data_IF_880150936701
#
_entry.id   IF_880150936701
#
_cell.length_a   1.000
_cell.length_b   1.000
_cell.length_c   1.000
_cell.angle_alpha   90.00
_cell.angle_beta   90.00
_cell.angle_gamma   90.00
#
_symmetry.space_group_name_H-M   'P 1'
#
loop_
_entity.id
_entity.type
_entity.pdbx_description
1 polymer ?
#
# COMPACT_ATOMS: atom_id res chain seq x y z
N UNK A 1 9.00 2.34 11.14
CA UNK A 1 8.32 3.73 11.39
C UNK A 1 6.97 3.36 12.42
N UNK A 2 6.56 4.46 13.03
CA UNK A 2 5.26 4.62 14.31
C UNK A 2 4.04 3.92 13.37
N UNK A 3 3.32 2.79 13.97
CA UNK A 3 2.34 3.14 13.89
C UNK A 3 1.25 3.87 13.77
N UNK A 4 0.95 4.77 14.49
CA UNK A 4 0.61 6.07 14.59
C UNK A 4 0.06 6.83 13.34
N UNK A 5 1.05 6.39 12.26
CA UNK A 5 1.22 7.19 10.69
C UNK A 5 -0.06 6.36 9.65
N UNK A 6 0.39 5.32 10.46
CA UNK A 6 -0.22 3.84 9.04
C UNK A 6 -1.89 4.79 8.24
N UNK A 7 -2.44 5.07 9.61
CA UNK A 7 -3.92 5.53 8.96
C UNK A 7 -3.82 6.60 7.51
N UNK A 8 -3.21 7.73 7.93
CA UNK A 8 -2.92 8.52 6.45
C UNK A 8 -2.78 7.89 5.41
N UNK A 9 -1.45 6.85 5.53
CA UNK A 9 -1.23 6.30 4.40
C UNK A 9 -2.23 5.09 3.26
N UNK A 10 -3.22 4.92 4.40
CA UNK A 10 -4.48 3.45 4.47
C UNK A 10 -5.80 4.84 3.43
N UNK A 11 -5.80 5.95 4.03
CA UNK A 11 -7.05 6.90 3.80
C UNK A 11 -6.36 6.94 2.21
N UNK A 12 -5.13 7.71 2.02
CA UNK A 12 -4.60 8.13 1.06
C UNK A 12 -4.28 6.90 0.06
N UNK A 13 -4.53 5.88 0.40
CA UNK A 13 -4.23 4.73 -0.33
C UNK A 13 -5.98 4.01 -1.21
N UNK A 14 -6.62 4.21 -0.05
CA UNK A 14 -8.25 4.34 -0.57
C UNK A 14 -8.82 5.56 -1.35
N UNK A 15 -8.35 6.45 -1.49
CA UNK A 15 -9.02 7.57 -1.79
C UNK A 15 -8.01 7.58 -3.47
N UNK A 16 -6.63 7.34 -3.12
CA UNK A 16 -6.42 6.85 -4.77
C UNK A 16 -7.11 5.41 -5.69
N UNK A 17 -7.32 4.64 -4.80
CA UNK A 17 -8.16 3.07 -5.34
C UNK A 17 -9.62 3.57 -5.88
N UNK A 18 -9.98 4.75 -5.27
CA UNK A 18 -10.99 5.55 -5.45
C UNK A 18 -11.27 5.76 -6.77
N UNK A 19 -10.62 6.69 -7.14
CA UNK A 19 -10.19 7.44 -8.51
C UNK A 19 -10.28 6.54 -9.78
N UNK A 20 -9.96 5.34 -9.42
CA UNK A 20 -9.78 4.18 -10.36
C UNK A 20 -11.32 3.32 -10.48
N UNK A 21 -12.20 3.86 -9.42
CA UNK A 21 -13.22 3.37 -9.53
C UNK A 21 -13.58 1.92 -8.47
N UNK A 22 -11.99 1.65 -7.45
CA UNK A 22 -12.30 0.65 -6.50
C UNK A 22 -12.96 1.57 -5.16
N UNK A 23 -14.43 1.23 -5.02
CA UNK A 23 -15.04 2.02 -4.03
C UNK A 23 -15.31 1.01 -2.52
N UNK A 24 -14.77 -0.28 -2.64
CA UNK A 24 -15.37 -1.36 -1.92
C UNK A 24 -14.17 -2.23 -1.49
N UNK A 25 -12.79 -1.01 -0.85
CA UNK A 25 -12.13 -1.75 -0.42
C UNK A 25 -12.01 -1.93 0.77
N UNK A 26 -11.04 -2.71 1.06
CA UNK A 26 -12.16 -3.19 2.68
C UNK A 26 -10.01 -3.62 3.50
N UNK A 27 -9.69 -2.59 4.40
CA UNK A 27 -8.85 -3.07 5.23
C UNK A 27 -8.52 -4.50 6.10
N UNK A 28 -7.47 -4.40 5.84
CA UNK A 28 -7.78 -6.38 6.70
C UNK A 28 -6.58 -5.78 8.12
N UNK A 29 -6.50 -7.15 8.66
CA UNK A 29 -5.86 -6.77 10.61
C UNK A 29 -4.64 -6.53 9.84
N UNK A 30 -3.90 -5.58 10.61
CA UNK A 30 -3.03 -4.92 10.66
C UNK A 30 -1.71 -5.84 11.46
N UNK A 31 -0.70 -6.32 11.10
CA UNK A 31 0.41 -6.82 11.61
C UNK A 31 1.64 -6.04 11.98
N UNK A 32 2.09 -6.18 12.70
CA UNK A 32 3.95 -6.25 12.61
C UNK A 32 4.36 -7.64 11.90
N UNK A 33 5.29 -6.73 10.66
CA UNK A 33 5.55 -8.06 10.50
C UNK A 33 7.28 -8.33 10.60
N UNK A 34 8.00 -9.50 11.56
CA UNK A 34 9.11 -9.79 11.57
C UNK A 34 10.07 -9.83 10.49
N UNK A 35 9.88 -10.24 9.45
CA UNK A 35 10.74 -10.04 8.18
C UNK A 35 9.78 -9.90 7.04
N UNK A 36 10.53 -8.67 6.15
CA UNK A 36 9.92 -7.85 5.02
C UNK A 36 10.17 -9.26 3.90
N UNK A 37 9.36 -10.57 3.14
CA UNK A 37 9.75 -11.33 2.84
C UNK A 37 7.87 -11.10 1.90
N UNK A 38 7.71 -10.75 0.93
CA UNK A 38 6.50 -10.52 0.37
C UNK A 38 6.61 -11.29 -1.38
N UNK A 39 6.14 -12.46 -1.48
CA UNK A 39 5.82 -12.96 -2.49
C UNK A 39 4.66 -11.90 -3.31
N UNK A 40 4.99 -11.00 -3.79
CA UNK A 40 4.45 -10.00 -5.09
C UNK A 40 5.02 -9.85 -6.20
N UNK A 41 4.47 -9.45 -7.43
CA UNK A 41 4.97 -9.74 -8.41
C UNK A 41 5.28 -8.41 -8.59
N UNK A 42 4.42 -7.27 -8.52
CA UNK A 42 4.97 -5.96 -8.52
C UNK A 42 4.32 -4.84 -7.16
N UNK A 43 5.38 -4.26 -7.08
CA UNK A 43 6.24 -3.44 -5.59
C UNK A 43 6.31 -2.01 -5.82
N UNK A 44 5.55 -1.12 -5.65
CA UNK A 44 6.32 0.10 -5.59
C UNK A 44 6.74 0.72 -4.39
N UNK A 45 7.72 0.82 -3.97
CA UNK A 45 8.54 2.06 -2.58
C UNK A 45 8.59 3.37 -2.87
N UNK A 46 8.09 3.85 -1.26
CA UNK A 46 8.12 5.56 -1.38
C UNK A 46 8.96 5.99 -0.59
N UNK A 47 10.21 6.38 -0.74
CA UNK A 47 11.01 6.72 0.30
C UNK A 47 10.51 8.06 1.12
N UNK A 48 10.70 8.33 2.55
CA UNK A 48 10.20 8.64 3.24
C UNK A 48 11.71 9.61 4.10
N UNK A 49 12.08 10.73 3.69
CA UNK A 49 12.58 11.78 4.34
C UNK A 49 12.45 12.60 5.66
N UNK A 50 13.25 13.17 6.52
CA UNK A 50 13.11 13.88 7.37
C UNK A 50 12.63 13.51 8.74
N UNK A 51 11.46 14.57 9.25
CA UNK A 51 10.98 13.81 10.73
C UNK A 51 10.47 12.78 10.16
N UNK A 52 9.91 12.13 9.69
CA UNK A 52 9.60 10.52 9.49
C UNK A 52 10.38 10.13 8.66
N UNK A 53 11.15 8.88 8.98
CA UNK A 53 12.03 8.15 7.87
C UNK A 53 11.81 6.86 8.33
N UNK A 54 11.68 6.59 7.03
CA UNK A 54 11.36 5.29 6.48
C UNK A 54 11.10 4.70 5.29
N UNK A 55 10.31 3.60 4.68
CA UNK A 55 9.95 3.42 3.37
C UNK A 55 8.46 3.13 3.90
N UNK A 56 7.68 3.03 2.57
CA UNK A 56 6.13 2.67 2.45
C UNK A 56 6.60 1.30 1.16
N UNK A 57 6.15 0.64 1.16
CA UNK A 57 6.17 -0.80 -0.01
C UNK A 57 4.05 -0.99 0.13
N UNK A 58 4.12 -0.57 -1.42
CA UNK A 58 2.90 -1.09 -2.17
C UNK A 58 3.03 -2.50 -2.87
N UNK A 59 2.47 -3.56 -2.24
CA UNK A 59 2.73 -4.89 -3.49
C UNK A 59 1.30 -5.75 -3.98
N UNK A 60 1.69 -5.86 -4.54
CA UNK A 60 0.26 -6.19 -5.88
C UNK A 60 0.68 -7.52 -6.60
N UNK A 61 -0.11 -8.51 -7.04
CA UNK A 61 -0.22 -9.43 -7.62
C UNK A 61 -0.46 -8.86 -8.88
N UNK A 62 0.53 -9.76 -10.28
CA UNK A 62 0.73 -9.24 -11.58
C UNK A 62 -0.99 -9.17 -11.89
N UNK A 63 -1.74 -10.23 -11.47
CA UNK A 63 -3.25 -9.95 -11.97
C UNK A 63 -3.69 -8.95 -11.70
N UNK A 64 -3.96 -8.48 -10.17
CA UNK A 64 -4.14 -6.84 -9.34
C UNK A 64 -3.74 -5.80 -10.86
N UNK A 65 -2.33 -5.68 -10.70
CA UNK A 65 -1.65 -5.07 -11.64
C UNK A 65 -2.28 -4.58 -12.61
N UNK A 66 -2.56 -5.93 -13.37
CA UNK A 66 -3.05 -5.23 -14.85
C UNK A 66 -4.27 -4.64 -14.26
N UNK A 67 -5.59 -5.12 -13.46
CA UNK A 67 -6.30 -4.82 -13.63
C UNK A 67 -6.95 -2.79 -13.49
N UNK A 68 -5.42 -2.91 -12.74
CA UNK A 68 -5.68 -1.76 -12.25
C UNK A 68 -5.39 -0.38 -13.97
N UNK A 69 -4.80 -0.92 -14.96
CA UNK A 69 -3.93 -0.03 -15.84
C UNK A 69 -5.02 -0.61 -17.09
N UNK A 70 -5.72 -1.80 -17.25
CA UNK A 70 -6.53 -2.03 -18.44
C UNK A 70 -8.17 -2.40 -17.60
N UNK A 71 -9.01 -1.29 -17.63
CA UNK A 71 -10.46 -1.29 -17.41
C UNK A 71 -11.02 -2.08 -19.36
#
# INVERSE_FOLDING_TARGET
MDVKYINSFLEALEYVLGQFGMTEVKVGALRKKENMFIEADITSIIGLVGDIRGNISFSLSEETGKKLFLP
#
